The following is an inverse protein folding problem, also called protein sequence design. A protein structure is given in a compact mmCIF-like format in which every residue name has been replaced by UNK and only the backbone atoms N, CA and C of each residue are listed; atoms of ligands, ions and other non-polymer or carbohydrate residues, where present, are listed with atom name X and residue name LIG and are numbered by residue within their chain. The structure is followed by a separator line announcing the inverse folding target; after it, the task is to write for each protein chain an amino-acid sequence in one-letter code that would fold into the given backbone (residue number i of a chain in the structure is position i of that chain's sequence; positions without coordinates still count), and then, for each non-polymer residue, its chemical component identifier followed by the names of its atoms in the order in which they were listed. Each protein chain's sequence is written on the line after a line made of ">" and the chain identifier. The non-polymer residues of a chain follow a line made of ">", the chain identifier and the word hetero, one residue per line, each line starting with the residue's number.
data_IF_565827694339
#
_entry.id   IF_565827694339
#
_cell.length_a   1.000
_cell.length_b   1.000
_cell.length_c   1.000
_cell.angle_alpha   90.00
_cell.angle_beta   90.00
_cell.angle_gamma   90.00
#
_symmetry.space_group_name_H-M   'P 1'
#
loop_
_entity.id
_entity.type
_entity.pdbx_description
1 polymer ?
#
# COMPACT_ATOMS: atom_id res chain seq x y z
N UNK A 1 -12.26 36.73 -0.57
CA UNK A 1 -11.04 36.66 -0.76
C UNK A 1 -10.38 35.07 -0.65
N UNK A 2 -10.54 34.21 -1.39
CA UNK A 2 -10.20 32.76 -1.21
C UNK A 2 -8.32 32.37 -1.55
N UNK A 3 -8.43 31.92 -0.22
CA UNK A 3 -6.64 31.65 -0.12
C UNK A 3 -6.62 30.89 -0.80
N UNK A 4 -5.54 31.00 -1.88
CA UNK A 4 -4.45 30.07 -2.74
C UNK A 4 -3.58 29.11 -1.90
N UNK A 5 -4.51 27.92 -1.97
CA UNK A 5 -3.78 26.66 -1.42
C UNK A 5 -2.49 26.93 -1.92
N UNK A 6 -1.29 27.02 -0.95
CA UNK A 6 0.30 26.95 -1.16
C UNK A 6 0.25 25.55 -2.04
N UNK A 7 0.68 25.80 -3.58
CA UNK A 7 1.09 24.99 -4.20
C UNK A 7 2.54 24.36 -3.50
N UNK A 8 2.64 22.91 -3.28
CA UNK A 8 3.46 22.15 -2.64
C UNK A 8 4.63 22.33 -3.71
N UNK A 9 5.59 22.88 -4.46
CA UNK A 9 6.95 22.66 -5.47
C UNK A 9 7.47 21.80 -4.46
N UNK A 10 7.63 20.70 -4.74
CA UNK A 10 8.69 19.60 -4.33
C UNK A 10 8.59 18.23 -4.07
N UNK A 11 7.52 17.82 -5.66
CA UNK A 11 7.59 16.60 -5.93
C UNK A 11 8.48 15.24 -6.44
N UNK A 12 9.14 16.58 -7.34
CA UNK A 12 10.52 15.77 -8.28
C UNK A 12 11.50 14.92 -7.59
N UNK A 13 11.47 14.50 -6.15
CA UNK A 13 11.73 14.13 -6.09
C UNK A 13 11.39 12.77 -5.04
N UNK A 14 10.23 12.35 -4.97
CA UNK A 14 9.78 11.16 -4.88
C UNK A 14 10.58 10.14 -5.56
N UNK A 15 11.76 10.11 -5.97
CA UNK A 15 13.16 8.82 -5.85
C UNK A 15 12.62 8.23 -4.28
N UNK A 16 11.81 7.25 -4.09
CA UNK A 16 11.59 6.75 -3.09
C UNK A 16 12.95 6.11 -3.06
N UNK A 17 13.28 6.46 -2.06
CA UNK A 17 14.39 5.07 -1.45
C UNK A 17 14.23 3.70 -1.87
N UNK A 18 13.46 3.69 -2.73
CA UNK A 18 13.55 2.08 -3.13
C UNK A 18 14.32 0.49 -2.62
N UNK A 19 15.33 1.19 -2.47
CA UNK A 19 16.30 0.37 -1.55
C UNK A 19 15.97 -0.03 -0.36
N UNK A 20 15.84 0.93 0.23
CA UNK A 20 15.44 0.99 1.82
C UNK A 20 13.62 -0.12 2.09
N UNK A 21 13.13 0.53 1.18
CA UNK A 21 11.63 -0.30 1.06
C UNK A 21 11.75 -1.39 0.71
N UNK A 22 12.78 -1.56 -0.23
CA UNK A 22 12.89 -3.19 -0.57
C UNK A 22 13.71 -4.10 0.45
N UNK A 23 14.58 -3.58 0.70
CA UNK A 23 15.17 -4.12 2.08
C UNK A 23 14.52 -4.68 3.37
N UNK A 24 13.27 -3.49 3.63
CA UNK A 24 12.46 -3.85 4.63
C UNK A 24 11.42 -4.76 4.36
N UNK A 25 10.82 -5.03 2.44
CA UNK A 25 9.55 -5.89 2.11
C UNK A 25 10.87 -7.41 1.93
N UNK A 26 11.85 -7.53 1.76
CA UNK A 26 12.81 -8.46 1.76
C UNK A 26 13.02 -9.15 3.18
N UNK A 27 13.22 -8.20 3.92
CA UNK A 27 13.28 -8.76 5.33
C UNK A 27 12.18 -9.38 5.77
N UNK A 28 10.99 -9.22 5.17
CA UNK A 28 9.88 -10.09 5.54
C UNK A 28 8.81 -10.89 4.26
N UNK A 29 10.35 -11.18 3.33
CA UNK A 29 9.38 -12.17 2.52
C UNK A 29 8.55 -13.21 2.72
N UNK A 30 8.89 -14.27 3.47
CA UNK A 30 7.88 -15.23 4.12
C UNK A 30 6.02 -14.69 4.49
N UNK A 31 6.42 -13.66 5.25
CA UNK A 31 4.56 -12.67 4.73
C UNK A 31 4.65 -12.48 3.66
N UNK A 32 5.36 -11.89 2.73
CA UNK A 32 5.08 -11.38 1.51
C UNK A 32 4.64 -12.33 0.80
N UNK A 33 5.32 -13.40 0.67
CA UNK A 33 4.97 -14.70 -0.27
C UNK A 33 3.99 -15.58 0.18
N UNK A 34 3.25 -14.79 1.60
CA UNK A 34 2.48 -15.94 2.27
C UNK A 34 1.00 -15.36 1.88
N UNK A 35 0.90 -13.68 1.57
CA UNK A 35 0.20 -12.50 1.47
C UNK A 35 -0.50 -12.50 -0.22
N UNK A 36 0.50 -12.62 -0.94
CA UNK A 36 0.11 -12.75 -2.27
C UNK A 36 1.02 -13.50 -3.78
N UNK A 37 0.81 -13.18 -4.71
CA UNK A 37 1.16 -13.81 -5.99
C UNK A 37 1.63 -13.04 -6.84
N UNK A 38 1.94 -12.42 -8.33
CA UNK A 38 1.95 -11.93 -8.99
C UNK A 38 1.91 -12.58 -10.08
N UNK A 39 1.06 -12.32 -11.30
CA UNK A 39 1.04 -12.96 -12.50
C UNK A 39 1.91 -12.27 -13.18
N UNK A 40 2.77 -13.29 -14.53
CA UNK A 40 3.41 -12.57 -15.30
C UNK A 40 2.99 -11.03 -16.28
N UNK A 41 2.38 -10.98 -16.21
CA UNK A 41 1.15 -9.33 -16.71
C UNK A 41 1.57 -8.51 -15.19
N UNK A 42 1.81 -8.87 -13.92
CA UNK A 42 2.19 -7.91 -13.15
C UNK A 42 0.72 -7.93 -12.08
N UNK A 43 -0.31 -8.99 -12.43
CA UNK A 43 -2.05 -8.57 -11.65
C UNK A 43 -1.91 -9.05 -10.03
N UNK A 44 -1.75 -8.68 -9.22
CA UNK A 44 -1.99 -8.92 -7.52
C UNK A 44 -3.11 -10.36 -7.19
N UNK A 45 -2.61 -11.38 -6.74
CA UNK A 45 -2.97 -12.40 -6.66
C UNK A 45 -3.22 -12.60 -4.90
N UNK A 46 -4.09 -12.35 -4.17
CA UNK A 46 -3.89 -12.42 -3.08
C UNK A 46 -4.06 -13.74 -2.35
N UNK A 47 -3.10 -14.42 -1.76
CA UNK A 47 -3.11 -16.24 -1.16
C UNK A 47 -4.04 -16.31 0.14
N UNK A 48 -4.21 -15.48 0.70
CA UNK A 48 -5.16 -14.79 2.33
C UNK A 48 -5.91 -14.14 2.39
N UNK A 49 -6.85 -14.78 3.19
CA UNK A 49 -8.77 -13.86 3.12
C UNK A 49 -8.08 -12.51 3.69
N UNK A 50 -8.17 -11.31 3.48
CA UNK A 50 -7.65 -10.27 4.11
C UNK A 50 -9.20 -9.51 4.24
N UNK A 51 -9.46 -8.44 5.18
CA UNK A 51 -10.74 -7.85 5.39
C UNK A 51 -10.52 -6.51 4.29
N UNK A 52 -11.68 -5.85 4.48
CA UNK A 52 -11.05 -4.17 3.67
C UNK A 52 -9.94 -3.71 3.78
N UNK A 53 -9.74 -3.20 5.16
CA UNK A 53 -8.66 -2.68 5.51
C UNK A 53 -7.62 -3.11 5.37
N UNK A 54 -7.23 -4.35 5.78
CA UNK A 54 -6.22 -4.98 5.39
C UNK A 54 -5.64 -5.31 3.78
N UNK A 55 -7.13 -5.45 3.01
CA UNK A 55 -6.64 -5.51 1.72
C UNK A 55 -6.41 -4.20 0.66
N UNK A 56 -6.38 -3.30 1.09
CA UNK A 56 -5.76 -1.80 0.83
C UNK A 56 -4.75 -1.25 1.05
N UNK A 57 -4.01 -2.02 2.10
CA UNK A 57 -2.92 -1.83 3.34
C UNK A 57 -1.76 -3.24 2.36
N UNK A 58 -2.28 -4.73 1.89
CA UNK A 58 -1.68 -5.24 1.18
C UNK A 58 -1.60 -4.96 -0.22
N UNK A 59 -2.49 -4.38 -0.60
CA UNK A 59 -2.39 -3.91 -1.89
C UNK A 59 -1.67 -2.85 -2.65
N UNK A 60 -1.61 -2.07 -1.60
CA UNK A 60 -0.05 -0.69 -1.88
C UNK A 60 0.89 -1.43 -1.78
N UNK A 61 1.04 -2.17 -0.66
CA UNK A 61 2.52 -3.34 -0.25
C UNK A 61 2.56 -3.51 -1.29
N UNK A 62 2.02 -4.32 -2.64
CA UNK A 62 1.94 -5.41 -3.45
C UNK A 62 2.79 -4.16 -4.59
N UNK A 63 1.69 -3.11 -5.01
CA UNK A 63 2.27 -2.16 -5.99
C UNK A 63 3.74 -1.62 -5.57
N UNK A 64 3.81 -1.30 -4.30
CA UNK A 64 5.42 -0.84 -4.18
C UNK A 64 6.42 -1.86 -4.08
N UNK A 65 6.20 -3.33 -4.20
CA UNK A 65 6.82 -4.23 -4.23
C UNK A 65 7.35 -4.40 -5.85
N UNK A 66 6.11 -4.29 -6.87
CA UNK A 66 6.52 -4.42 -7.85
C UNK A 66 6.98 -3.25 -8.82
N UNK A 67 6.89 -2.02 -8.30
CA UNK A 67 7.75 -0.51 -8.60
C UNK A 67 8.93 -1.28 -8.03
N UNK A 68 9.79 -1.38 -6.76
CA UNK A 68 10.77 -1.87 -6.29
C UNK A 68 11.94 -2.98 -7.07
N UNK A 69 10.95 -3.45 -7.79
CA UNK A 69 11.42 -5.05 -8.33
C UNK A 69 11.48 -4.68 -10.00
N UNK A 70 11.40 -3.38 -10.19
CA UNK A 70 11.06 -3.01 -11.55
C UNK A 70 10.18 -4.10 -12.87
N UNK A 71 9.13 -4.62 -12.18
CA UNK A 71 7.72 -5.14 -12.94
C UNK A 71 7.27 -4.74 -13.26
N UNK A 72 6.70 -3.04 -12.29
CA UNK A 72 5.86 -1.93 -12.80
C UNK A 72 6.69 -0.55 -13.10
N UNK A 73 6.29 0.19 -13.84
CA UNK A 73 6.66 1.56 -13.85
C UNK A 73 5.51 1.93 -12.80
N UNK A 74 4.05 1.36 -12.47
CA UNK A 74 3.23 2.25 -11.55
C UNK A 74 3.61 1.96 -10.25
N UNK A 75 3.72 2.95 -9.14
CA UNK A 75 3.58 2.89 -7.80
C UNK A 75 2.36 3.68 -7.28
N UNK A 76 1.46 3.88 -7.66
CA UNK A 76 0.69 4.90 -7.72
C UNK A 76 -0.99 3.61 -7.83
N UNK A 77 -2.19 3.37 -6.88
CA UNK A 77 -3.15 2.69 -6.57
C UNK A 77 -4.47 4.03 -6.89
N UNK A 78 -4.94 3.82 -8.03
CA UNK A 78 -6.14 4.59 -8.38
C UNK A 78 -7.10 3.98 -7.64
N UNK A 79 -8.68 4.73 -6.99
CA UNK A 79 -9.74 3.97 -6.10
C UNK A 79 -10.31 2.97 -7.08
N UNK A 80 -10.11 3.28 -8.22
CA UNK A 80 -10.70 2.01 -9.16
C UNK A 80 -9.84 0.74 -9.15
N UNK A 81 -8.72 0.43 -9.26
CA UNK A 81 -7.68 -0.37 -9.11
C UNK A 81 -7.97 -0.98 -7.31
N UNK A 82 -8.21 -0.15 -6.05
CA UNK A 82 -9.03 -0.97 -5.08
C UNK A 82 -10.07 -1.74 -4.87
N UNK A 83 -11.40 -1.18 -6.07
CA UNK A 83 -12.56 -1.60 -6.56
C UNK A 83 -12.60 -3.17 -6.63
N UNK A 84 -11.95 -3.25 -7.73
CA UNK A 84 -11.21 -4.08 -8.24
C UNK A 84 -10.80 -5.49 -7.26
N UNK A 85 -10.43 -4.79 -6.31
CA UNK A 85 -9.85 -6.37 -4.97
C UNK A 85 -11.48 -6.97 -4.84
N UNK A 86 -11.23 -8.11 -4.60
CA UNK A 86 -12.47 -8.85 -4.20
C UNK A 86 -12.96 -8.28 -2.74
N UNK A 87 -11.87 -8.23 -1.43
CA UNK A 87 -12.36 -7.74 -0.43
C UNK A 87 -12.62 -6.41 0.09
N UNK A 88 -12.59 -5.75 -1.43
CA UNK A 88 -12.36 -4.34 -0.56
C UNK A 88 -13.94 -3.60 -1.43
N UNK A 89 -14.23 -3.55 0.42
CA UNK A 89 -15.68 -2.68 -0.05
C UNK A 89 -15.56 -1.43 -0.30
N UNK A 90 -16.72 -1.21 -1.83
CA UNK A 90 -16.15 0.08 -1.91
C UNK A 90 -17.05 1.46 -1.54
N UNK A 91 -18.37 0.90 -1.02
CA UNK A 91 -18.82 1.81 0.37
C UNK A 91 -18.20 2.36 1.35
N UNK A 92 -17.08 1.62 1.85
CA UNK A 92 -16.14 1.60 3.00
C UNK A 92 -14.79 2.10 2.68
N UNK A 93 -14.68 2.33 0.87
CA UNK A 93 -12.84 2.24 0.59
C UNK A 93 -12.68 4.16 0.66
N UNK A 94 -13.60 5.08 0.25
CA UNK A 94 -13.16 6.49 0.77
C UNK A 94 -12.77 7.08 2.06
N UNK A 95 -13.72 6.67 3.02
CA UNK A 95 -13.43 6.08 4.64
C UNK A 95 -11.78 5.81 5.17
N UNK A 96 -11.77 4.58 4.86
CA UNK A 96 -10.47 3.82 4.66
C UNK A 96 -9.20 4.73 3.90
N UNK A 97 -9.28 5.41 2.74
CA UNK A 97 -8.29 6.05 2.40
C UNK A 97 -8.11 7.28 3.01
N UNK A 98 -9.07 7.74 3.12
CA UNK A 98 -8.90 9.45 4.41
C UNK A 98 -8.57 9.04 5.58
N UNK A 99 -8.68 7.57 6.47
CA UNK A 99 -8.11 7.25 7.55
C UNK A 99 -6.55 7.18 7.53
N UNK A 100 -6.34 6.76 6.41
CA UNK A 100 -4.89 5.95 6.27
C UNK A 100 -4.27 7.12 5.73
N UNK A 101 -4.96 7.91 5.14
CA UNK A 101 -3.46 9.35 4.48
C UNK A 101 -3.33 10.60 5.17
N UNK A 102 -4.49 10.48 6.67
CA UNK A 102 -4.42 11.27 7.47
C UNK A 102 -3.61 11.42 8.71
N UNK A 103 -3.10 12.90 8.92
CA UNK A 103 -2.05 13.16 8.99
C UNK A 103 -1.38 12.46 10.26
N UNK A 104 -1.98 11.91 11.50
CA UNK A 104 -1.90 10.98 12.38
C UNK A 104 -1.43 9.76 11.85
N UNK A 105 -1.90 8.80 10.96
CA UNK A 105 -1.60 7.86 10.70
C UNK A 105 -0.62 7.57 9.46
N UNK A 106 -0.86 8.44 8.04
CA UNK A 106 0.37 8.76 7.19
C UNK A 106 0.49 7.32 6.58
N UNK A 107 -0.08 6.06 6.50
CA UNK A 107 0.37 4.72 5.76
C UNK A 107 0.74 4.87 4.61
N UNK A 108 -0.75 6.06 3.86
CA UNK A 108 -0.57 6.56 2.60
C UNK A 108 -0.03 7.93 2.30
N UNK A 109 0.13 8.00 0.90
CA UNK A 109 0.47 9.69 0.70
C UNK A 109 -0.47 9.73 -0.17
N UNK A 110 -1.29 10.49 -0.86
CA UNK A 110 -2.04 10.94 -1.78
C UNK A 110 -1.53 11.34 -2.95
N UNK A 111 -1.80 11.25 -4.03
CA UNK A 111 -0.88 11.47 -5.47
C UNK A 111 -2.07 12.19 -5.91
N UNK A 112 -1.30 12.56 -7.57
CA UNK A 112 -2.38 13.16 -8.51
C UNK A 112 -3.02 11.98 -9.58
N UNK A 113 -2.58 10.54 -9.13
CA UNK A 113 -3.18 9.29 -9.78
C UNK A 113 -3.62 8.35 -8.97
N UNK A 114 -3.70 8.17 -7.10
CA UNK A 114 -4.16 8.13 -6.12
C UNK A 114 -3.41 7.77 -5.22
N UNK A 115 -3.02 7.04 -4.36
CA UNK A 115 -2.54 6.36 -3.33
C UNK A 115 -1.35 5.54 -3.74
N UNK A 116 -0.42 6.14 -2.67
CA UNK A 116 0.69 5.07 -2.30
C UNK A 116 1.17 4.85 -0.96
N UNK A 117 1.83 3.79 -1.18
CA UNK A 117 2.51 3.60 0.35
C UNK A 117 3.50 5.03 0.75
N UNK A 118 3.11 5.22 2.08
CA UNK A 118 3.85 5.81 2.89
C UNK A 118 5.88 5.46 2.88
N UNK A 119 6.67 5.93 2.08
CA UNK A 119 7.87 5.05 2.38
C UNK A 119 8.93 5.29 2.90
N UNK A 120 8.29 6.35 4.40
CA UNK A 120 9.01 6.46 5.77
C UNK A 120 9.13 4.91 6.12
N UNK A 121 10.14 4.34 6.68
CA UNK A 121 10.29 3.62 7.20
C UNK A 121 9.57 2.74 8.23
N UNK A 122 8.99 3.56 9.27
CA UNK A 122 8.71 3.55 10.70
C UNK A 122 6.73 2.96 9.84
N UNK A 123 6.52 3.62 8.80
CA UNK A 123 5.24 3.69 7.86
C UNK A 123 4.83 2.22 7.23
N UNK A 124 5.91 1.86 6.34
CA UNK A 124 6.30 0.89 5.60
C UNK A 124 6.16 -0.56 7.04
N UNK A 125 6.54 -0.68 7.64
CA UNK A 125 6.36 -1.62 8.93
C UNK A 125 5.50 -1.33 9.66
N UNK A 126 4.90 -0.31 10.19
CA UNK A 126 3.24 0.14 10.66
C UNK A 126 2.21 -1.27 9.86
N UNK A 127 2.51 -0.82 8.40
CA UNK A 127 1.66 -1.40 7.32
C UNK A 127 1.94 -3.05 7.49
N UNK A 128 2.80 -3.60 7.74
CA UNK A 128 3.51 -4.77 7.39
C UNK A 128 2.72 -5.51 8.90
N UNK A 129 2.95 -4.90 9.97
CA UNK A 129 2.54 -5.26 11.57
C UNK A 129 1.09 -5.11 11.38
N UNK A 130 0.54 -4.34 10.96
CA UNK A 130 -0.94 -4.36 10.93
C UNK A 130 -1.76 -5.19 10.09
N UNK A 131 -1.14 -6.09 9.33
CA UNK A 131 -1.16 -6.63 8.11
C UNK A 131 -0.93 -8.09 8.80
N UNK A 132 0.27 -8.37 9.64
CA UNK A 132 0.63 -9.56 10.39
C UNK A 132 -0.22 -9.69 11.30
N UNK A 133 -0.23 -8.71 12.47
CA UNK A 133 -1.42 -9.07 13.37
C UNK A 133 -2.35 -9.14 13.12
N UNK A 134 -3.19 -9.00 11.99
CA UNK A 134 -4.82 -9.42 11.93
C UNK A 134 -4.48 -10.71 10.95
N UNK A 135 -3.18 -11.51 10.72
CA UNK A 135 -3.08 -12.41 10.26
C UNK A 135 -3.11 -13.61 11.45
N UNK A 136 -3.00 -13.18 12.46
CA UNK A 136 -2.09 -13.79 13.62
C UNK A 136 -3.68 -13.90 14.46
N UNK A 137 -4.13 -12.91 14.68
CA UNK A 137 -5.32 -13.03 15.25
C UNK A 137 -6.62 -13.76 14.55
N UNK A 138 -6.62 -13.48 13.15
CA UNK A 138 -7.40 -14.68 12.44
C UNK A 138 -6.86 -16.19 12.15
N UNK A 139 -5.89 -16.65 12.22
CA UNK A 139 -5.27 -18.24 12.91
C UNK A 139 -4.82 -18.20 11.51
N UNK A 140 -4.10 -17.58 10.51
CA UNK A 140 -3.64 -17.46 9.14
C UNK A 140 -2.31 -17.62 9.75
N UNK A 141 -1.74 -17.50 10.62
CA UNK A 141 -0.05 -17.02 10.84
C UNK A 141 -0.27 -17.29 12.06
N UNK A 142 1.05 -18.35 11.86
CA UNK A 142 1.30 -18.97 13.74
C UNK A 142 2.47 -18.34 14.31
#
# INVERSE_FOLDING_TARGET
>A
MPRKAKRIEKFDKLIIRSEEVLKLLERHQDLIEKLFRFTEGGAIIFKLKLDHDRSILAYVLAKALLYGLKVSDEYDVSEEEFKRSPSVNPHMLSKALEKFSHESERLLLVTDRGYCLNPDKDKVLSVIELIKDYLIVSGQLE
#
